data_IF_553268851552
#
_entry.id   IF_553268851552
#
_cell.length_a   1.000
_cell.length_b   1.000
_cell.length_c   1.000
_cell.angle_alpha   90.00
_cell.angle_beta   90.00
_cell.angle_gamma   90.00
#
_symmetry.space_group_name_H-M   'P 1'
#
loop_
_entity.id
_entity.type
_entity.pdbx_description
1 polymer ?
#
# COMPACT_ATOMS: atom_id res chain seq x y z
N UNK A 1 -13.47 43.36 -64.97
CA UNK A 1 -13.65 41.66 -65.34
C UNK A 1 -12.48 40.79 -65.02
N UNK A 2 -12.40 40.14 -63.82
CA UNK A 2 -12.26 38.92 -64.09
C UNK A 2 -10.51 38.40 -63.95
N UNK A 3 -9.78 38.20 -63.37
CA UNK A 3 -9.94 37.14 -62.07
C UNK A 3 -8.37 36.75 -61.65
N UNK A 4 -7.53 37.16 -60.88
CA UNK A 4 -6.26 36.76 -59.83
C UNK A 4 -6.37 35.21 -59.91
N UNK A 5 -5.84 34.53 -60.45
CA UNK A 5 -4.89 33.47 -59.10
C UNK A 5 -3.59 33.34 -58.64
N UNK A 6 -3.36 33.79 -58.13
CA UNK A 6 -1.94 33.31 -57.36
C UNK A 6 -2.05 32.46 -56.17
N UNK A 7 -0.90 31.51 -55.78
CA UNK A 7 -1.03 30.77 -54.74
C UNK A 7 -0.46 31.12 -53.23
N UNK A 8 -1.02 31.11 -52.66
CA UNK A 8 -0.57 30.76 -51.27
C UNK A 8 -1.27 29.93 -50.50
N UNK A 9 -0.16 29.05 -49.37
CA UNK A 9 -0.25 27.94 -48.34
C UNK A 9 -0.67 28.73 -47.34
N UNK A 10 -1.11 28.31 -46.38
CA UNK A 10 -1.58 28.66 -44.96
C UNK A 10 -2.50 27.31 -44.56
N UNK A 11 -1.71 27.56 -42.74
CA UNK A 11 -1.98 26.04 -42.23
C UNK A 11 -3.49 26.26 -41.67
N UNK A 12 -3.85 25.22 -40.83
CA UNK A 12 -4.35 24.28 -39.86
C UNK A 12 -5.45 24.86 -39.15
N UNK A 13 -6.67 24.34 -39.02
CA UNK A 13 -7.33 24.21 -37.76
C UNK A 13 -8.81 23.69 -38.14
N UNK A 14 -9.13 22.63 -37.53
CA UNK A 14 -10.74 22.26 -37.69
C UNK A 14 -10.57 20.77 -36.89
N UNK A 15 -10.87 20.73 -35.20
CA UNK A 15 -11.59 19.76 -34.56
C UNK A 15 -12.19 18.81 -34.90
N UNK A 16 -12.54 17.25 -34.50
CA UNK A 16 -13.14 16.78 -34.14
C UNK A 16 -14.01 16.79 -32.86
N UNK A 17 -15.36 16.53 -32.68
CA UNK A 17 -16.52 16.76 -31.43
C UNK A 17 -15.89 15.80 -31.16
N UNK A 18 -15.90 16.04 -29.56
CA UNK A 18 -15.94 14.96 -28.41
C UNK A 18 -17.54 14.22 -28.75
N UNK A 19 -17.50 12.77 -28.98
CA UNK A 19 -18.48 12.22 -28.63
C UNK A 19 -18.25 11.57 -26.90
N UNK A 20 -19.39 11.40 -26.33
CA UNK A 20 -19.85 11.40 -25.04
C UNK A 20 -19.41 9.61 -24.92
N UNK A 21 -18.47 8.87 -24.87
CA UNK A 21 -18.16 7.73 -24.33
C UNK A 21 -18.92 7.20 -22.82
N UNK A 22 -19.42 6.98 -22.79
CA UNK A 22 -20.01 6.00 -21.45
C UNK A 22 -18.63 5.57 -20.83
N UNK A 23 -18.98 6.05 -19.73
CA UNK A 23 -17.77 5.48 -18.53
C UNK A 23 -18.20 4.20 -18.61
N UNK A 24 -17.39 2.88 -19.41
CA UNK A 24 -16.61 1.81 -19.08
C UNK A 24 -15.92 1.58 -17.68
N UNK A 25 -16.79 1.33 -17.11
CA UNK A 25 -16.28 1.02 -15.65
C UNK A 25 -15.84 -0.31 -15.58
N UNK A 26 -14.56 -0.18 -15.99
CA UNK A 26 -13.60 -1.76 -16.32
C UNK A 26 -13.93 -2.25 -14.56
N UNK A 27 -14.97 -3.56 -14.43
CA UNK A 27 -14.83 -4.15 -13.53
C UNK A 27 -13.52 -5.37 -13.67
N UNK A 28 -12.06 -5.06 -13.38
CA UNK A 28 -11.48 -6.32 -13.08
C UNK A 28 -11.69 -6.95 -11.90
N UNK A 29 -12.19 -8.61 -12.94
CA UNK A 29 -12.57 -9.48 -12.19
C UNK A 29 -11.50 -10.72 -11.45
N UNK A 30 -11.27 -10.49 -10.33
CA UNK A 30 -10.09 -10.66 -9.21
C UNK A 30 -10.63 -12.20 -8.62
N UNK A 31 -10.52 -13.33 -8.77
CA UNK A 31 -10.72 -14.50 -8.10
C UNK A 31 -9.63 -15.29 -7.23
N UNK A 32 -9.34 -15.16 -6.21
CA UNK A 32 -8.31 -15.71 -5.10
C UNK A 32 -9.23 -17.10 -4.35
N UNK A 33 -8.57 -18.14 -4.80
CA UNK A 33 -8.80 -19.13 -4.65
C UNK A 33 -7.70 -19.36 -3.33
N UNK A 34 -7.93 -19.67 -2.04
CA UNK A 34 -7.29 -20.10 -1.08
C UNK A 34 -7.27 -22.27 -1.27
N UNK A 35 -6.46 -22.31 -1.32
CA UNK A 35 -6.14 -23.63 -1.29
C UNK A 35 -5.42 -24.31 -0.33
N UNK A 36 -6.72 -24.45 1.03
CA UNK A 36 -5.97 -24.68 2.40
C UNK A 36 -4.28 -25.57 2.32
N UNK A 37 -4.49 -26.70 1.71
CA UNK A 37 -3.32 -27.85 1.32
C UNK A 37 -1.98 -27.47 0.63
N UNK A 38 -2.06 -25.77 0.33
CA UNK A 38 -0.91 -25.16 -0.57
C UNK A 38 -0.67 -24.05 -0.90
N UNK A 39 0.89 -23.74 -0.39
CA UNK A 39 1.72 -22.68 0.40
C UNK A 39 1.60 -21.87 -1.56
N UNK A 40 0.52 -22.07 -2.37
CA UNK A 40 0.66 -20.68 -3.45
C UNK A 40 -0.47 -20.48 -3.83
N UNK A 41 -0.55 -19.43 -3.73
CA UNK A 41 -1.23 -18.32 -5.00
C UNK A 41 -1.81 -18.39 -6.05
N UNK A 42 -2.50 -18.80 -6.73
CA UNK A 42 -2.59 -18.87 -8.19
C UNK A 42 -3.42 -17.81 -8.63
N UNK A 43 -2.55 -16.62 -8.89
CA UNK A 43 -2.96 -15.34 -9.52
C UNK A 43 -3.17 -15.52 -11.18
N UNK A 44 -4.46 -15.71 -11.67
CA UNK A 44 -4.58 -15.49 -13.09
C UNK A 44 -4.69 -14.09 -13.70
N UNK A 45 -3.48 -13.95 -14.34
CA UNK A 45 -3.24 -12.11 -14.91
C UNK A 45 -3.61 -12.80 -16.10
N UNK A 46 -3.99 -11.67 -17.10
CA UNK A 46 -4.27 -11.56 -18.72
C UNK A 46 -3.56 -10.54 -18.58
N UNK A 47 -2.82 -10.80 -20.10
CA UNK A 47 -1.44 -10.21 -20.38
C UNK A 47 -2.09 -8.53 -20.60
N UNK A 48 -3.26 -7.81 -20.15
CA UNK A 48 -3.96 -6.57 -20.37
C UNK A 48 -3.52 -5.71 -19.12
N UNK A 49 -3.36 -6.99 -17.97
CA UNK A 49 -3.43 -6.48 -16.60
C UNK A 49 -1.94 -6.12 -16.27
N UNK A 50 -0.83 -5.29 -17.49
CA UNK A 50 0.74 -5.04 -17.03
C UNK A 50 0.44 -3.83 -15.42
N UNK A 51 -0.41 -3.09 -16.00
CA UNK A 51 -0.87 -1.44 -14.46
C UNK A 51 -0.97 -2.91 -13.17
N UNK A 52 -1.91 -3.59 -13.36
CA UNK A 52 -2.08 -4.55 -11.65
C UNK A 52 -0.58 -4.87 -11.55
N UNK A 53 0.79 -5.63 -12.52
CA UNK A 53 1.72 -6.13 -11.79
C UNK A 53 2.34 -5.05 -11.39
N UNK A 54 2.54 -4.07 -11.91
CA UNK A 54 2.92 -2.72 -11.44
C UNK A 54 2.76 -2.52 -10.34
N UNK A 55 1.38 -2.15 -10.07
CA UNK A 55 0.90 -1.80 -9.03
C UNK A 55 1.00 -2.64 -7.17
N UNK A 56 0.96 -3.94 -8.15
CA UNK A 56 1.66 -4.62 -6.85
C UNK A 56 2.65 -4.79 -6.88
N UNK A 57 3.43 -4.45 -7.45
CA UNK A 57 4.89 -4.11 -6.68
C UNK A 57 5.47 -3.20 -5.70
N UNK A 58 4.49 -1.48 -6.32
CA UNK A 58 4.15 -0.44 -5.90
C UNK A 58 4.10 -1.21 -4.26
N UNK A 59 2.76 -1.48 -3.82
CA UNK A 59 1.97 -2.23 -2.93
C UNK A 59 3.09 -2.96 -1.82
N UNK A 60 3.91 -3.64 -2.46
CA UNK A 60 4.86 -4.44 -2.18
C UNK A 60 5.77 -3.05 -1.36
N UNK A 61 6.23 -2.25 -1.96
CA UNK A 61 7.43 -1.38 -1.59
C UNK A 61 6.74 -0.50 -0.69
N UNK A 62 5.42 -0.22 -0.51
CA UNK A 62 4.77 0.62 0.30
C UNK A 62 4.83 -0.52 1.80
N UNK A 63 4.72 -1.83 1.40
CA UNK A 63 4.32 -2.42 2.92
C UNK A 63 5.68 -2.51 3.75
N UNK A 64 7.42 -2.97 2.61
CA UNK A 64 8.29 -2.67 3.38
C UNK A 64 8.92 -1.62 3.75
N UNK A 65 8.62 -0.20 3.36
CA UNK A 65 8.34 0.91 3.88
C UNK A 65 8.00 1.18 5.32
N UNK A 66 6.62 0.89 5.15
CA UNK A 66 6.12 1.21 6.41
C UNK A 66 6.31 0.20 7.67
N UNK A 67 7.08 -1.37 7.17
CA UNK A 67 7.47 -2.39 8.16
C UNK A 67 8.95 -1.39 8.74
N UNK A 68 9.85 -1.12 8.00
CA UNK A 68 11.53 -0.81 8.42
C UNK A 68 10.55 0.59 9.35
N UNK A 69 10.12 1.89 9.31
CA UNK A 69 9.35 2.74 9.79
C UNK A 69 8.69 2.41 10.91
N UNK A 70 7.77 1.20 11.06
CA UNK A 70 7.69 0.99 12.54
C UNK A 70 8.72 0.17 13.29
N UNK A 71 9.05 -0.63 12.95
CA UNK A 71 10.36 -1.12 13.82
C UNK A 71 11.11 -0.48 14.23
N UNK A 72 11.90 0.80 13.40
CA UNK A 72 12.23 2.14 13.61
C UNK A 72 11.67 3.15 15.22
N UNK A 73 10.02 3.08 14.97
CA UNK A 73 9.30 3.25 16.14
C UNK A 73 9.74 2.69 17.36
N UNK A 74 9.34 1.18 17.24
CA UNK A 74 9.34 0.54 17.98
C UNK A 74 10.83 0.83 19.11
N UNK A 75 12.06 0.60 18.18
CA UNK A 75 13.32 0.64 18.71
C UNK A 75 13.59 1.47 19.13
N UNK A 76 13.08 3.02 18.57
CA UNK A 76 13.29 4.42 19.33
C UNK A 76 12.40 4.37 20.65
N UNK A 77 10.98 3.51 20.60
CA UNK A 77 10.13 3.41 22.36
C UNK A 77 10.79 2.91 23.17
N UNK A 78 11.35 1.47 22.30
CA UNK A 78 12.23 0.55 23.70
C UNK A 78 13.49 1.38 24.33
N UNK A 79 14.26 2.33 23.41
CA UNK A 79 15.47 2.93 23.96
C UNK A 79 15.26 4.50 25.25
N UNK A 80 13.86 4.68 24.68
CA UNK A 80 13.54 5.77 25.66
C UNK A 80 13.03 4.91 27.25
N UNK A 81 12.59 3.64 26.93
CA UNK A 81 12.22 2.96 27.81
C UNK A 81 13.11 2.12 28.97
N UNK A 82 14.31 2.10 28.29
CA UNK A 82 15.43 1.86 28.68
C UNK A 82 16.35 2.86 29.31
N UNK A 83 15.94 4.08 28.76
CA UNK A 83 16.74 4.87 29.31
C UNK A 83 15.70 5.69 31.03
N UNK A 84 14.56 5.30 31.09
CA UNK A 84 13.79 5.57 31.85
C UNK A 84 13.84 4.36 33.64
N UNK A 85 14.34 2.85 33.10
CA UNK A 85 14.77 1.93 33.60
C UNK A 85 16.02 2.37 34.27
N UNK A 86 17.11 2.93 33.59
CA UNK A 86 18.41 3.45 33.84
C UNK A 86 18.16 4.61 35.17
N UNK A 87 17.09 5.35 34.97
CA UNK A 87 16.97 6.09 35.82
C UNK A 87 18.07 7.29 35.20
N UNK A 88 18.09 7.17 33.88
CA UNK A 88 18.61 8.39 33.10
C UNK A 88 17.46 9.66 32.62
N UNK A 89 16.72 9.40 32.98
CA UNK A 89 15.59 10.39 32.43
C UNK A 89 14.09 9.91 34.04
N UNK A 90 13.60 11.13 33.99
CA UNK A 90 12.31 11.11 35.07
C UNK A 90 11.16 10.43 34.36
N UNK A 91 10.21 9.87 35.29
CA UNK A 91 8.72 9.58 34.59
C UNK A 91 7.95 10.63 34.07
N UNK A 92 8.10 11.64 34.67
CA UNK A 92 7.44 13.23 34.10
C UNK A 92 7.99 13.12 32.61
N UNK A 93 9.66 13.08 32.35
CA UNK A 93 9.81 13.37 31.06
C UNK A 93 10.13 11.99 29.88
N UNK A 94 9.46 11.48 30.90
CA UNK A 94 9.31 9.87 29.36
C UNK A 94 7.80 10.54 28.92
N UNK A 95 6.89 10.65 29.85
CA UNK A 95 5.50 10.57 30.10
C UNK A 95 5.51 12.25 28.66
N UNK A 96 6.54 13.20 29.40
CA UNK A 96 6.29 14.73 28.39
C UNK A 96 6.86 14.16 26.68
N UNK A 97 7.98 13.34 26.77
CA UNK A 97 8.58 13.24 25.31
C UNK A 97 7.57 12.57 24.50
N UNK A 98 6.90 11.59 25.26
CA UNK A 98 5.74 10.47 24.59
C UNK A 98 4.63 11.96 23.74
N UNK A 99 4.19 12.34 24.61
CA UNK A 99 3.08 13.16 24.38
C UNK A 99 3.45 14.61 23.21
N UNK A 100 4.35 14.71 23.41
CA UNK A 100 4.97 16.22 22.37
C UNK A 100 5.64 15.27 21.32
N UNK A 101 6.09 13.87 21.21
CA UNK A 101 6.63 13.40 20.30
C UNK A 101 6.26 12.45 19.54
N UNK A 102 4.76 11.85 19.51
CA UNK A 102 4.19 10.87 19.20
C UNK A 102 4.40 10.04 18.37
N UNK A 103 4.43 10.73 17.06
CA UNK A 103 4.42 10.61 15.51
C UNK A 103 6.10 9.54 15.60
N UNK A 104 6.90 9.69 16.90
CA UNK A 104 8.51 9.07 16.86
C UNK A 104 8.29 7.55 17.41
N UNK A 105 7.27 7.53 17.81
CA UNK A 105 6.84 6.12 18.45
C UNK A 105 5.69 5.28 18.54
N UNK A 106 4.30 6.54 17.83
CA UNK A 106 3.10 5.11 17.84
C UNK A 106 3.08 5.32 16.41
N UNK A 107 2.67 3.66 16.58
CA UNK A 107 2.38 3.08 15.27
C UNK A 107 1.16 2.99 14.88
N UNK A 108 0.66 3.81 13.53
CA UNK A 108 -0.67 4.29 13.06
C UNK A 108 -1.24 2.97 12.32
N UNK A 109 -2.19 2.46 12.93
CA UNK A 109 -3.35 1.21 12.68
C UNK A 109 -4.04 1.42 11.45
N UNK A 110 -4.19 1.26 10.46
CA UNK A 110 -4.76 1.13 8.97
C UNK A 110 -5.57 0.36 8.90
N UNK A 111 -6.72 0.23 7.75
CA UNK A 111 -7.10 -0.58 7.31
C UNK A 111 -6.53 -1.44 6.05
N UNK A 112 -6.82 -2.33 5.63
CA UNK A 112 -6.77 -2.79 4.65
C UNK A 112 -7.71 -3.51 3.49
N UNK A 113 -7.46 -2.30 2.49
CA UNK A 113 -8.56 -1.64 1.66
C UNK A 113 -8.70 -2.35 0.78
N UNK A 114 -7.83 -3.29 0.22
CA UNK A 114 -8.30 -3.96 -1.21
C UNK A 114 -7.57 -5.31 -1.20
N UNK A 115 -8.76 -6.30 -1.88
CA UNK A 115 -7.72 -7.74 -2.00
C UNK A 115 -6.32 -7.63 -2.45
N UNK A 116 -6.14 -6.92 -3.30
CA UNK A 116 -4.59 -7.14 -3.59
C UNK A 116 -3.70 -6.69 -2.58
N UNK A 117 -4.10 -5.47 -1.74
CA UNK A 117 -3.51 -5.54 -0.15
C UNK A 117 -2.68 -6.46 0.65
N UNK A 118 -4.05 -7.36 0.75
CA UNK A 118 -3.72 -8.26 1.21
C UNK A 118 -3.03 -9.62 0.77
N UNK A 119 -3.18 -9.90 -0.55
CA UNK A 119 -2.07 -11.07 -1.64
C UNK A 119 -1.14 -10.24 -1.14
N UNK A 120 -0.46 -8.92 -1.50
CA UNK A 120 1.02 -8.39 -1.58
C UNK A 120 1.16 -8.75 -0.01
N UNK A 121 0.49 -8.60 1.30
CA UNK A 121 0.71 -8.83 2.62
C UNK A 121 1.20 -10.02 2.98
N UNK A 122 0.32 -11.43 2.48
CA UNK A 122 0.62 -12.44 2.35
C UNK A 122 1.80 -13.26 1.77
N UNK A 123 2.40 -12.41 0.14
CA UNK A 123 3.46 -12.68 -0.18
C UNK A 123 4.52 -12.78 0.60
N UNK A 124 4.43 -11.09 1.05
CA UNK A 124 5.89 -10.51 2.15
C UNK A 124 5.68 -11.35 3.32
N UNK A 125 4.52 -11.61 3.65
CA UNK A 125 4.76 -13.08 4.83
C UNK A 125 5.46 -14.52 4.54
N UNK A 126 5.14 -14.68 3.60
CA UNK A 126 5.66 -15.98 3.03
C UNK A 126 7.63 -15.77 2.70
N UNK A 127 7.81 -14.55 2.26
CA UNK A 127 9.20 -13.97 2.22
C UNK A 127 10.02 -13.96 3.50
N UNK A 128 9.26 -14.07 4.48
CA UNK A 128 10.32 -13.71 5.71
C UNK A 128 10.72 -15.31 5.99
N UNK A 129 11.63 -15.44 7.08
CA UNK A 129 12.31 -16.83 7.22
C UNK A 129 11.51 -17.25 8.46
N UNK A 130 10.49 -16.22 9.12
CA UNK A 130 10.12 -16.72 10.20
C UNK A 130 8.25 -15.89 9.82
N UNK A 131 7.79 -17.61 10.56
CA UNK A 131 6.33 -17.30 10.64
C UNK A 131 5.71 -16.00 11.44
N UNK A 132 5.11 -15.02 10.78
CA UNK A 132 4.49 -14.05 12.26
C UNK A 132 3.50 -14.29 12.50
N UNK A 133 2.80 -14.36 13.86
CA UNK A 133 1.87 -13.80 14.22
C UNK A 133 1.15 -12.88 13.51
N UNK A 134 -0.38 -12.75 14.10
CA UNK A 134 -1.83 -11.75 13.40
C UNK A 134 -0.80 -10.21 14.36
N UNK A 135 -0.82 -10.66 15.45
CA UNK A 135 0.23 -9.17 16.70
C UNK A 135 1.33 -8.76 16.14
N UNK A 136 2.56 -9.49 15.33
CA UNK A 136 3.58 -9.37 14.82
C UNK A 136 3.56 -8.47 13.61
N UNK A 137 2.46 -9.14 12.83
CA UNK A 137 1.86 -8.42 11.42
C UNK A 137 1.25 -6.91 11.78
N UNK A 138 0.38 -7.08 12.53
CA UNK A 138 -0.26 -5.89 12.90
C UNK A 138 0.54 -5.04 13.51
N UNK A 139 1.61 -4.94 13.97
CA UNK A 139 2.49 -4.09 14.48
C UNK A 139 4.14 -3.78 13.63
N UNK A 140 4.02 -4.92 12.50
CA UNK A 140 5.13 -4.48 11.66
C UNK A 140 4.63 -3.70 10.73
N UNK A 141 3.02 -4.03 10.43
CA UNK A 141 3.23 -3.52 9.14
C UNK A 141 1.91 -2.99 9.33
N UNK A 142 1.57 -1.95 10.43
CA UNK A 142 0.70 -0.94 11.10
C UNK A 142 -0.74 -1.29 10.27
N UNK A 143 -0.79 -2.79 10.31
CA UNK A 143 -2.70 -3.13 10.27
C UNK A 143 -3.26 -3.77 11.29
N UNK A 144 -4.76 -3.17 11.16
CA UNK A 144 -5.18 -3.76 12.10
C UNK A 144 -5.83 -4.89 11.86
N UNK A 145 -5.55 -6.06 12.96
CA UNK A 145 -5.54 -7.51 13.08
C UNK A 145 -7.21 -7.89 12.67
N UNK A 146 -8.32 -7.08 12.93
CA UNK A 146 -9.59 -7.52 12.33
C UNK A 146 -9.79 -7.48 10.53
N UNK A 147 -8.81 -5.98 10.20
CA UNK A 147 -9.13 -6.36 8.25
C UNK A 147 -8.70 -7.56 8.54
N UNK A 148 -7.45 -8.29 9.04
CA UNK A 148 -6.48 -9.44 8.38
C UNK A 148 -7.45 -10.49 8.53
N UNK A 149 -7.77 -10.77 9.42
CA UNK A 149 -8.96 -11.59 10.21
C UNK A 149 -10.23 -11.93 8.95
N UNK A 150 -10.39 -11.17 8.98
CA UNK A 150 -11.85 -10.70 8.05
C UNK A 150 -11.14 -10.86 6.68
N UNK A 151 -10.17 -11.20 6.21
CA UNK A 151 -9.99 -11.65 4.59
C UNK A 151 -9.34 -13.51 4.96
N UNK A 152 -9.44 -13.21 6.48
CA UNK A 152 -8.84 -14.95 6.28
C UNK A 152 -9.94 -15.93 6.34
N UNK A 153 -11.34 -15.49 6.91
CA UNK A 153 -12.56 -16.40 7.40
C UNK A 153 -12.94 -15.86 5.95
N UNK A 154 -12.74 -17.11 5.16
CA UNK A 154 -13.58 -17.88 3.57
C UNK A 154 -14.09 -18.66 3.53
#
# INVERSE_FOLDING_TARGET
>A
METDVLTYFEDIQQKPELSTMGNTVFKSEFSTRIKVSQNFFEFKLKASDIETLISFGRIKDLFYHEAILNLIKKSKFLQLYIQLIENQISEEEYEAELKENSDKYFINLKELNSDLDFAALVIIMQSLPKNLSVDEVTEIFGIKSQSILSKLIV
#
